data_IF_390775479873
#
_entry.id   IF_390775479873
#
_cell.length_a   1.000
_cell.length_b   1.000
_cell.length_c   1.000
_cell.angle_alpha   90.00
_cell.angle_beta   90.00
_cell.angle_gamma   90.00
#
_symmetry.space_group_name_H-M   'P 1'
#
loop_
_entity.id
_entity.type
_entity.pdbx_description
1 polymer ?
#
# COMPACT_ATOMS: atom_id res chain seq x y z
N UNK A 1 18.94 -22.65 -24.93
CA UNK A 1 18.61 -21.64 -23.74
C UNK A 1 17.95 -21.84 -22.71
N UNK A 2 17.38 -22.52 -22.18
CA UNK A 2 16.91 -22.75 -20.88
C UNK A 2 15.92 -21.15 -20.44
N UNK A 3 14.69 -20.73 -20.57
CA UNK A 3 14.05 -19.62 -20.64
C UNK A 3 14.45 -19.00 -18.79
N UNK A 4 14.69 -18.03 -18.66
CA UNK A 4 15.39 -17.49 -17.54
C UNK A 4 13.63 -16.95 -16.48
N UNK A 5 13.29 -16.47 -17.71
CA UNK A 5 11.89 -16.00 -16.95
C UNK A 5 11.21 -16.11 -18.52
N UNK A 6 9.30 -15.85 -18.23
CA UNK A 6 8.32 -15.40 -19.39
C UNK A 6 8.28 -14.54 -19.22
N UNK A 7 8.44 -13.33 -20.38
CA UNK A 7 7.57 -12.09 -20.33
C UNK A 7 6.17 -12.37 -20.76
N UNK A 8 5.59 -12.07 -20.46
CA UNK A 8 3.76 -12.23 -20.76
C UNK A 8 3.55 -11.39 -22.15
N UNK A 9 2.87 -12.09 -22.95
CA UNK A 9 2.22 -11.13 -24.20
C UNK A 9 0.77 -10.26 -23.06
N UNK A 10 0.05 -9.98 -24.24
CA UNK A 10 -0.94 -9.14 -23.37
C UNK A 10 -2.43 -10.26 -23.29
N UNK A 11 -2.45 -11.01 -24.43
CA UNK A 11 -3.34 -12.22 -24.91
C UNK A 11 -3.32 -13.46 -23.09
N UNK A 12 -1.59 -13.41 -22.60
CA UNK A 12 -1.60 -14.25 -22.00
C UNK A 12 -1.62 -13.39 -20.63
N UNK A 13 -1.41 -11.98 -20.62
CA UNK A 13 -2.01 -11.32 -19.44
C UNK A 13 -3.49 -11.49 -18.95
N UNK A 14 -4.46 -11.40 -20.23
CA UNK A 14 -5.58 -11.75 -19.51
C UNK A 14 -6.26 -13.25 -18.97
N UNK A 15 -5.45 -14.02 -20.34
CA UNK A 15 -5.83 -15.10 -18.89
C UNK A 15 -5.49 -15.59 -17.43
N UNK A 16 -4.01 -14.94 -17.76
CA UNK A 16 -3.93 -14.78 -16.07
C UNK A 16 -4.37 -13.48 -14.94
N UNK A 17 -5.13 -12.71 -16.03
CA UNK A 17 -6.10 -11.97 -14.86
C UNK A 17 -7.24 -12.09 -14.59
N UNK A 18 -7.70 -13.35 -15.68
CA UNK A 18 -8.86 -14.34 -15.12
C UNK A 18 -9.03 -15.25 -14.24
N UNK A 19 -7.46 -16.15 -14.18
CA UNK A 19 -7.56 -17.21 -13.44
C UNK A 19 -7.11 -16.40 -11.88
N UNK A 20 -6.60 -15.19 -11.88
CA UNK A 20 -6.48 -14.49 -11.01
C UNK A 20 -7.84 -13.87 -10.34
N UNK A 21 -9.09 -13.69 -10.85
CA UNK A 21 -10.10 -13.17 -10.66
C UNK A 21 -10.76 -14.37 -9.87
N UNK A 22 -10.86 -15.55 -9.82
CA UNK A 22 -11.56 -17.21 -9.37
C UNK A 22 -11.00 -16.77 -8.52
N UNK A 23 -9.71 -16.85 -7.97
CA UNK A 23 -8.99 -16.46 -6.38
C UNK A 23 -9.04 -15.30 -5.60
N UNK A 24 -10.42 -14.00 -5.92
CA UNK A 24 -10.54 -13.12 -5.29
C UNK A 24 -11.51 -13.75 -4.07
N UNK A 25 -11.18 -12.96 -2.82
CA UNK A 25 -10.31 -11.25 -2.56
C UNK A 25 -8.98 -12.06 -1.99
N UNK A 26 -8.69 -13.30 -2.11
CA UNK A 26 -6.59 -13.38 -1.93
C UNK A 26 -6.00 -12.94 -2.68
N UNK A 27 -6.53 -12.84 -3.97
CA UNK A 27 -5.61 -12.32 -5.45
C UNK A 27 -5.55 -11.05 -5.31
N UNK A 28 -6.92 -10.15 -4.63
CA UNK A 28 -6.98 -8.94 -5.31
C UNK A 28 -5.99 -7.91 -5.61
N UNK A 29 -5.10 -7.69 -4.78
CA UNK A 29 -4.19 -7.00 -5.39
C UNK A 29 -3.45 -7.10 -6.60
N UNK A 30 -3.07 -8.05 -6.88
CA UNK A 30 -2.61 -8.66 -8.06
C UNK A 30 -3.01 -8.60 -9.21
N UNK A 31 -4.59 -8.80 -9.33
CA UNK A 31 -5.47 -8.77 -10.17
C UNK A 31 -6.04 -7.45 -10.69
N UNK A 32 -6.23 -6.48 -9.53
CA UNK A 32 -6.23 -4.93 -9.76
C UNK A 32 -4.84 -4.43 -10.38
N UNK A 33 -3.97 -4.56 -10.02
CA UNK A 33 -2.71 -4.11 -10.70
C UNK A 33 -2.47 -4.49 -12.30
N UNK A 34 -3.09 -5.78 -12.82
CA UNK A 34 -2.95 -6.74 -13.93
C UNK A 34 -4.45 -5.76 -15.09
N UNK A 35 -5.41 -5.44 -14.24
CA UNK A 35 -6.23 -4.35 -14.65
C UNK A 35 -6.17 -3.64 -14.90
N UNK A 36 -5.27 -2.55 -13.87
CA UNK A 36 -4.70 -1.44 -14.56
C UNK A 36 -3.89 -1.27 -15.61
N UNK A 37 -2.72 -2.36 -15.73
CA UNK A 37 -1.91 -2.47 -16.36
C UNK A 37 -2.53 -2.67 -18.08
N UNK A 38 -3.69 -3.36 -18.31
CA UNK A 38 -4.28 -3.61 -18.93
C UNK A 38 -5.04 -2.54 -19.75
N UNK A 39 -5.34 -1.81 -18.89
CA UNK A 39 -6.28 -0.56 -18.81
C UNK A 39 -5.62 0.62 -19.04
N UNK A 40 -4.41 0.38 -19.10
CA UNK A 40 -3.25 1.67 -19.53
C UNK A 40 -3.48 2.50 -18.42
N UNK A 41 -3.65 2.31 -17.17
CA UNK A 41 -3.61 3.04 -16.09
C UNK A 41 -1.98 2.80 -15.36
N UNK A 42 -1.59 1.55 -15.44
CA UNK A 42 0.12 1.00 -15.37
C UNK A 42 0.90 1.16 -16.15
N UNK A 43 1.06 1.75 -16.94
CA UNK A 43 2.16 1.37 -18.16
C UNK A 43 3.16 1.83 -18.13
N UNK A 44 4.27 1.10 -19.22
CA UNK A 44 5.48 0.78 -18.91
C UNK A 44 6.38 -0.12 -18.22
N UNK A 45 5.01 -0.98 -17.46
CA UNK A 45 5.68 -2.23 -16.85
C UNK A 45 5.50 -3.77 -18.12
N UNK A 46 6.75 -4.57 -17.73
CA UNK A 46 6.27 -5.67 -17.98
C UNK A 46 5.69 -6.26 -17.03
N UNK A 47 4.97 -7.96 -17.61
CA UNK A 47 4.79 -9.11 -16.70
C UNK A 47 5.74 -9.63 -16.85
N UNK A 48 5.97 -10.51 -15.98
CA UNK A 48 7.17 -11.79 -15.73
C UNK A 48 6.77 -12.73 -15.16
N UNK A 49 6.35 -14.00 -15.66
CA UNK A 49 6.46 -15.32 -14.78
C UNK A 49 7.62 -16.10 -14.55
N UNK A 50 8.05 -17.23 -13.77
CA UNK A 50 8.74 -17.98 -13.70
C UNK A 50 8.55 -19.19 -14.80
N UNK A 51 7.51 -19.62 -15.22
CA UNK A 51 7.14 -20.34 -16.27
C UNK A 51 5.40 -19.80 -16.42
N UNK A 52 5.50 -20.35 -18.10
CA UNK A 52 4.07 -20.30 -18.38
C UNK A 52 3.82 -21.44 -19.36
N UNK A 53 2.10 -22.23 -19.43
CA UNK A 53 1.34 -21.45 -18.79
C UNK A 53 1.43 -21.81 -17.13
N UNK A 54 1.71 -22.91 -16.69
CA UNK A 54 2.04 -23.40 -15.20
C UNK A 54 2.64 -22.40 -14.55
N UNK A 55 2.10 -21.19 -13.79
CA UNK A 55 3.38 -20.08 -13.35
C UNK A 55 3.20 -20.20 -11.68
N UNK A 56 4.25 -20.32 -11.12
CA UNK A 56 4.14 -20.03 -9.77
C UNK A 56 4.68 -18.85 -8.97
N UNK A 57 5.16 -17.82 -9.75
CA UNK A 57 5.27 -16.59 -9.35
C UNK A 57 5.52 -15.50 -10.37
N UNK A 58 5.05 -14.64 -10.07
CA UNK A 58 4.70 -13.13 -11.16
C UNK A 58 5.69 -11.86 -10.51
N UNK A 59 5.71 -11.08 -11.59
CA UNK A 59 6.20 -10.06 -11.05
C UNK A 59 5.55 -8.50 -12.16
N UNK A 60 5.49 -7.91 -11.64
CA UNK A 60 5.58 -6.56 -12.68
C UNK A 60 6.74 -5.36 -12.00
N UNK A 61 7.27 -4.93 -13.46
CA UNK A 61 8.39 -4.10 -12.98
C UNK A 61 8.78 -3.43 -13.96
N UNK A 62 9.10 -2.33 -13.71
CA UNK A 62 9.35 -1.33 -15.25
C UNK A 62 10.48 -1.92 -16.36
N UNK A 63 10.06 -2.04 -17.56
CA UNK A 63 10.95 -2.43 -18.58
C UNK A 63 12.11 -1.60 -18.93
N UNK A 64 12.13 0.11 -17.88
CA UNK A 64 12.99 0.75 -18.23
C UNK A 64 12.90 1.95 -17.45
N UNK A 65 14.30 2.21 -16.85
CA UNK A 65 13.73 3.52 -16.03
C UNK A 65 12.89 4.84 -16.19
N UNK A 66 12.83 5.06 -17.22
CA UNK A 66 12.40 6.19 -18.69
C UNK A 66 10.52 5.71 -18.54
N UNK A 67 10.54 4.44 -19.10
CA UNK A 67 9.21 4.40 -19.34
C UNK A 67 7.96 4.51 -18.29
N UNK A 68 8.48 4.19 -16.80
CA UNK A 68 7.24 4.49 -16.35
C UNK A 68 7.57 5.63 -15.17
N UNK A 69 6.71 6.44 -14.43
CA UNK A 69 6.60 7.35 -13.62
C UNK A 69 7.55 7.30 -12.55
N UNK A 70 8.30 8.37 -12.16
CA UNK A 70 9.70 8.70 -10.97
C UNK A 70 9.09 7.78 -10.57
N UNK A 71 8.35 7.79 -9.63
CA UNK A 71 7.23 6.84 -8.59
C UNK A 71 7.46 6.05 -8.51
N UNK A 72 7.39 5.07 -9.60
CA UNK A 72 7.41 3.50 -10.14
C UNK A 72 8.90 3.06 -10.26
N UNK A 73 9.74 4.23 -10.71
CA UNK A 73 11.31 3.26 -11.28
C UNK A 73 11.55 2.12 -10.47
N UNK A 74 11.19 2.22 -9.29
CA UNK A 74 12.25 0.90 -8.67
C UNK A 74 11.29 -0.06 -8.18
N UNK A 75 10.18 -0.06 -8.65
CA UNK A 75 8.90 -0.88 -8.10
C UNK A 75 9.01 -2.60 -8.79
N UNK A 76 8.97 -3.31 -7.88
CA UNK A 76 8.67 -4.63 -8.28
C UNK A 76 7.39 -5.41 -7.54
N UNK A 77 6.20 -5.41 -8.19
CA UNK A 77 4.95 -6.06 -8.03
C UNK A 77 5.26 -7.40 -7.56
N UNK A 78 5.11 -8.11 -6.65
CA UNK A 78 5.19 -9.52 -6.88
C UNK A 78 3.42 -9.96 -6.21
N UNK A 79 3.34 -11.06 -6.52
CA UNK A 79 2.76 -12.23 -6.47
C UNK A 79 3.18 -13.30 -6.60
N UNK A 80 2.75 -14.63 -5.77
CA UNK A 80 3.22 -15.75 -5.48
C UNK A 80 2.21 -16.99 -5.16
N UNK A 81 2.36 -18.12 -5.78
CA UNK A 81 1.92 -19.23 -5.10
C UNK A 81 2.76 -20.24 -4.30
N UNK A 82 3.91 -20.00 -4.67
CA UNK A 82 4.86 -21.20 -3.85
C UNK A 82 6.54 -20.07 -3.24
N UNK A 83 6.38 -19.94 -1.88
CA UNK A 83 8.05 -19.19 -1.23
C UNK A 83 8.86 -19.52 -1.91
N UNK A 84 8.72 -20.96 -2.16
CA UNK A 84 9.80 -22.19 -2.35
C UNK A 84 10.37 -21.23 -3.97
N UNK A 85 9.50 -21.50 -5.03
CA UNK A 85 10.17 -21.01 -6.03
C UNK A 85 10.21 -19.56 -6.12
N UNK A 86 9.62 -18.60 -5.40
CA UNK A 86 10.03 -17.48 -5.71
C UNK A 86 11.18 -16.93 -4.96
N UNK A 87 11.63 -17.90 -3.81
CA UNK A 87 13.33 -17.95 -3.45
C UNK A 87 14.38 -17.49 -4.30
N UNK A 88 14.13 -19.08 -5.21
CA UNK A 88 14.71 -19.15 -6.79
C UNK A 88 14.70 -17.86 -7.44
N UNK A 89 13.33 -17.50 -8.56
CA UNK A 89 12.59 -16.74 -9.25
C UNK A 89 12.93 -15.13 -8.98
N UNK A 90 13.20 -14.53 -7.78
CA UNK A 90 13.89 -13.58 -7.93
C UNK A 90 15.74 -13.27 -7.91
N UNK A 91 16.41 -14.41 -7.56
CA UNK A 91 17.70 -14.68 -7.65
C UNK A 91 18.10 -14.96 -9.22
N UNK A 92 17.35 -15.08 -9.83
CA UNK A 92 17.48 -14.94 -11.46
C UNK A 92 17.78 -14.57 -12.19
N UNK A 93 19.32 -14.10 -12.71
CA UNK A 93 19.62 -13.15 -13.88
C UNK A 93 18.05 -12.36 -14.46
N UNK A 94 18.63 -10.89 -14.63
CA UNK A 94 17.84 -10.39 -15.10
C UNK A 94 16.15 -10.28 -15.00
N UNK A 95 15.85 -10.88 -13.31
CA UNK A 95 14.63 -10.66 -13.07
C UNK A 95 14.46 -9.42 -11.81
N UNK A 96 15.56 -9.42 -11.21
CA UNK A 96 15.57 -8.27 -10.28
C UNK A 96 17.05 -7.66 -10.27
N UNK A 97 17.24 -6.21 -10.79
CA UNK A 97 18.62 -5.48 -11.08
C UNK A 97 19.11 -5.27 -9.23
N UNK A 98 19.42 -6.05 -8.58
CA UNK A 98 20.33 -5.74 -7.37
C UNK A 98 21.44 -4.48 -7.26
N UNK A 99 21.51 -3.98 -8.14
CA UNK A 99 22.59 -2.92 -8.66
C UNK A 99 21.93 -1.59 -8.39
N UNK A 100 20.23 -1.53 -8.57
CA UNK A 100 19.67 -0.10 -8.25
C UNK A 100 19.15 -0.56 -7.30
N UNK A 101 18.10 0.73 -6.22
CA UNK A 101 17.36 0.43 -5.47
C UNK A 101 15.49 -0.89 -6.33
N UNK A 102 15.37 -1.38 -4.75
CA UNK A 102 14.58 -2.17 -5.18
C UNK A 102 13.54 -1.81 -3.88
N UNK A 103 12.13 -1.82 -4.46
CA UNK A 103 10.62 -1.58 -3.45
C UNK A 103 9.97 -2.76 -4.07
N UNK A 104 9.54 -4.06 -3.26
CA UNK A 104 8.83 -5.13 -3.27
C UNK A 104 8.14 -4.92 -2.78
N UNK A 105 6.80 -4.96 -3.49
CA UNK A 105 5.43 -4.77 -2.72
C UNK A 105 4.63 -6.47 -2.99
N UNK A 106 4.19 -7.00 -2.21
CA UNK A 106 2.92 -8.25 -2.32
C UNK A 106 4.49 -9.89 -2.02
N UNK A 107 5.72 -9.53 -1.22
CA UNK A 107 5.98 -10.36 -0.33
C UNK A 107 5.81 -11.53 0.38
N UNK A 108 5.17 -12.81 0.15
CA UNK A 108 5.66 -13.89 1.45
C UNK A 108 6.27 -13.40 2.59
N UNK A 109 6.32 -13.59 3.99
CA UNK A 109 6.85 -13.05 5.17
C UNK A 109 8.18 -14.07 4.84
N UNK A 110 8.09 -15.03 4.24
CA UNK A 110 8.97 -16.02 4.40
C UNK A 110 10.10 -15.99 3.62
N UNK A 111 9.98 -15.07 3.12
CA UNK A 111 10.69 -14.34 1.54
C UNK A 111 11.81 -13.66 1.96
N UNK A 112 11.17 -12.52 3.14
CA UNK A 112 11.72 -11.78 3.52
C UNK A 112 13.53 -11.98 4.19
N UNK A 113 13.43 -12.84 4.86
CA UNK A 113 15.13 -13.40 5.43
C UNK A 113 16.22 -13.25 4.09
N UNK A 114 15.39 -14.10 2.89
CA UNK A 114 16.33 -14.42 2.01
C UNK A 114 16.68 -12.93 0.99
N UNK A 115 15.88 -12.09 0.96
CA UNK A 115 16.00 -10.53 0.66
C UNK A 115 17.00 -9.88 1.15
N UNK A 116 17.16 -9.67 2.54
CA UNK A 116 18.00 -9.30 3.98
C UNK A 116 19.37 -10.49 3.59
N UNK A 117 19.49 -11.48 3.41
CA UNK A 117 20.54 -12.30 3.11
C UNK A 117 21.21 -11.62 1.85
N UNK A 118 20.69 -11.92 0.40
CA UNK A 118 20.82 -11.32 -0.90
C UNK A 118 21.38 -9.86 -0.71
N UNK A 119 20.69 -9.22 0.29
CA UNK A 119 21.18 -7.52 0.40
C UNK A 119 22.66 -7.77 0.82
N UNK A 120 22.45 -8.74 2.04
CA UNK A 120 24.19 -8.55 2.74
C UNK A 120 24.95 -9.33 1.66
N UNK A 121 24.89 -10.02 1.19
CA UNK A 121 25.91 -10.58 -0.16
C UNK A 121 26.45 -9.21 -1.12
N UNK A 122 25.49 -8.86 -1.69
CA UNK A 122 25.60 -7.81 -2.59
C UNK A 122 25.79 -6.39 -1.39
N UNK A 123 26.30 -6.54 -0.28
CA UNK A 123 26.90 -5.51 0.81
C UNK A 123 25.64 -4.38 0.43
N UNK A 124 24.23 -4.57 0.13
CA UNK A 124 23.49 -3.61 0.18
C UNK A 124 22.58 -3.55 1.59
N UNK A 125 21.72 -3.04 1.71
CA UNK A 125 20.92 -2.87 3.01
C UNK A 125 19.19 -2.72 2.68
N UNK A 126 19.03 -3.87 3.67
CA UNK A 126 17.47 -3.62 3.29
C UNK A 126 16.45 -2.74 4.87
N UNK A 127 16.08 -1.25 3.84
CA UNK A 127 16.41 -0.32 5.10
C UNK A 127 14.78 -0.49 5.25
N UNK A 128 13.89 -1.54 4.77
CA UNK A 128 12.18 -1.13 5.49
C UNK A 128 11.84 -2.70 5.49
N UNK A 129 11.22 -3.13 6.17
CA UNK A 129 10.16 -4.09 6.14
C UNK A 129 8.85 -4.03 6.93
N UNK A 130 7.51 -3.93 6.07
CA UNK A 130 6.39 -4.16 6.63
C UNK A 130 5.26 -5.00 6.28
N UNK A 131 5.11 -5.63 6.89
CA UNK A 131 4.25 -6.81 7.02
C UNK A 131 2.81 -6.33 7.32
N UNK A 132 1.91 -6.71 6.54
CA UNK A 132 0.57 -6.24 6.60
C UNK A 132 -0.46 -7.49 6.43
N UNK A 133 -1.41 -7.29 7.52
CA UNK A 133 -2.77 -7.95 7.09
C UNK A 133 -3.76 -7.92 5.66
N UNK A 134 -4.15 -8.36 5.39
CA UNK A 134 -4.97 -8.04 4.17
C UNK A 134 -6.63 -8.23 5.03
N UNK A 135 -7.21 -7.21 5.08
CA UNK A 135 -8.79 -7.60 5.33
C UNK A 135 -9.59 -7.00 4.15
N UNK A 136 -10.54 -7.74 3.51
CA UNK A 136 -11.65 -7.51 2.69
C UNK A 136 -13.03 -7.44 2.99
N UNK A 137 -13.76 -7.33 2.40
CA UNK A 137 -15.39 -7.09 2.44
C UNK A 137 -15.96 -8.33 2.12
N UNK A 138 -15.97 -9.37 2.86
CA UNK A 138 -17.07 -10.67 2.52
C UNK A 138 -17.89 -11.26 2.49
N UNK A 139 -18.59 -9.83 2.99
CA UNK A 139 -20.33 -10.54 3.38
C UNK A 139 -21.39 -10.28 1.54
N UNK A 140 -22.24 -10.87 2.06
CA UNK A 140 -22.62 -10.56 0.24
C UNK A 140 -23.88 -9.23 0.16
N UNK A 141 -24.10 -8.63 1.74
CA UNK A 141 -24.72 -7.73 1.62
C UNK A 141 -23.53 -6.65 1.68
N UNK A 142 -23.96 -5.55 1.07
CA UNK A 142 -23.39 -4.20 1.32
C UNK A 142 -23.65 -3.42 2.76
N UNK A 143 -22.53 -2.77 3.78
CA UNK A 143 -22.34 -2.51 4.93
C UNK A 143 -24.01 -1.77 4.76
N UNK A 144 -24.29 -0.96 6.43
CA UNK A 144 -25.51 0.28 6.22
C UNK A 144 -25.15 1.53 6.07
N UNK A 145 -25.50 1.96 5.58
CA UNK A 145 -24.96 3.82 5.46
C UNK A 145 -25.17 4.63 6.86
N UNK A 146 -24.13 4.72 7.47
CA UNK A 146 -23.69 5.58 8.62
C UNK A 146 -23.60 7.18 8.27
N UNK A 147 -24.40 7.55 8.94
CA UNK A 147 -24.91 9.28 9.24
C UNK A 147 -23.64 9.63 9.34
N UNK A 148 -23.45 11.14 8.67
CA UNK A 148 -22.77 11.72 8.20
C UNK A 148 -22.95 12.94 9.74
N UNK A 149 -21.93 13.59 10.51
CA UNK A 149 -22.28 14.98 11.65
C UNK A 149 -23.00 16.11 10.44
N UNK A 150 -24.31 16.44 11.12
CA UNK A 150 -25.04 17.69 10.28
C UNK A 150 -23.68 19.08 10.26
N UNK A 151 -23.29 19.15 10.66
CA UNK A 151 -22.18 19.87 10.25
C UNK A 151 -21.48 19.67 9.18
N UNK A 152 -20.94 18.34 8.76
CA UNK A 152 -19.90 18.03 7.72
C UNK A 152 -20.36 17.37 6.77
N UNK A 153 -20.06 17.75 5.37
CA UNK A 153 -20.61 16.29 4.44
C UNK A 153 -19.29 15.80 3.58
N UNK A 154 -20.12 14.34 3.09
CA UNK A 154 -19.61 13.43 2.93
C UNK A 154 -19.68 14.05 1.01
N UNK A 155 -18.18 13.79 0.63
CA UNK A 155 -18.20 14.37 -0.57
C UNK A 155 -17.00 12.98 -1.04
N UNK A 156 -16.17 13.53 -2.36
CA UNK A 156 -14.96 12.94 -2.80
C UNK A 156 -13.95 13.94 -2.72
N UNK A 157 -12.50 13.28 -2.78
CA UNK A 157 -11.42 13.63 -3.23
C UNK A 157 -11.07 14.38 -4.40
N UNK A 158 -11.36 15.50 -4.85
CA UNK A 158 -10.88 16.18 -5.74
C UNK A 158 -9.36 16.51 -6.12
N UNK A 159 -8.87 16.71 -7.58
CA UNK A 159 -7.48 17.14 -8.13
C UNK A 159 -6.60 17.89 -7.18
N UNK A 160 -7.36 18.63 -6.96
CA UNK A 160 -6.81 20.04 -5.91
C UNK A 160 -6.19 19.55 -4.47
N UNK A 161 -7.02 18.18 -4.15
CA UNK A 161 -6.30 17.94 -2.65
C UNK A 161 -5.01 17.14 -3.13
N UNK A 162 -4.29 16.73 -4.04
CA UNK A 162 -3.38 15.52 -4.33
C UNK A 162 -1.91 16.47 -3.27
N UNK A 163 -2.04 17.69 -3.22
CA UNK A 163 -0.95 18.39 -2.45
C UNK A 163 -1.32 18.32 -1.39
N UNK A 164 -2.53 18.35 -0.59
CA UNK A 164 -2.74 18.16 1.07
C UNK A 164 -2.64 16.65 1.22
N UNK A 165 -3.54 15.88 0.48
CA UNK A 165 -2.98 14.32 0.78
C UNK A 165 -1.34 14.05 0.45
N UNK A 166 -0.55 14.38 -0.25
CA UNK A 166 0.60 14.20 0.16
C UNK A 166 1.05 14.62 0.77
N UNK A 167 0.90 15.86 1.54
CA UNK A 167 1.57 16.74 2.78
C UNK A 167 1.60 15.93 4.04
N UNK A 168 -0.29 15.27 3.75
CA UNK A 168 -0.40 13.94 5.43
C UNK A 168 0.30 13.19 5.25
N UNK A 169 0.90 12.80 3.86
CA UNK A 169 1.63 11.15 3.56
C UNK A 169 3.58 11.05 3.38
N UNK A 170 4.19 12.15 2.62
CA UNK A 170 5.23 12.25 2.45
C UNK A 170 6.10 11.94 3.88
N UNK A 171 5.58 11.96 4.91
CA UNK A 171 6.66 11.16 6.12
C UNK A 171 6.58 9.91 6.10
N UNK A 172 5.61 9.56 5.04
CA UNK A 172 5.42 7.73 5.05
C UNK A 172 5.90 7.39 3.48
N UNK A 173 5.45 8.41 2.89
CA UNK A 173 5.99 8.44 1.25
C UNK A 173 7.01 9.50 0.99
N UNK A 174 8.37 9.18 0.70
CA UNK A 174 9.44 10.32 0.16
C UNK A 174 10.01 9.75 -1.53
N UNK A 175 9.13 9.20 -2.17
CA UNK A 175 9.16 8.50 -3.44
C UNK A 175 9.38 10.43 -4.47
N UNK A 176 10.05 10.14 -5.31
CA UNK A 176 10.05 11.49 -6.39
C UNK A 176 8.50 11.31 -7.05
N UNK A 177 7.75 12.39 -7.26
CA UNK A 177 6.88 12.97 -7.96
C UNK A 177 5.47 12.10 -7.50
N UNK A 178 5.67 12.24 -5.98
CA UNK A 178 4.75 11.82 -5.33
C UNK A 178 3.03 12.52 -5.19
N UNK A 179 3.35 13.59 -5.27
CA UNK A 179 2.38 14.75 -5.85
C UNK A 179 1.61 14.36 -6.92
N UNK A 180 2.32 13.95 -7.99
CA UNK A 180 1.72 13.38 -9.45
C UNK A 180 1.20 12.27 -9.54
N UNK A 181 1.69 11.47 -8.65
CA UNK A 181 1.38 10.13 -8.28
C UNK A 181 -0.17 9.95 -7.15
N UNK A 182 -0.69 10.98 -6.36
CA UNK A 182 -1.85 11.73 -5.96
C UNK A 182 -2.58 12.13 -6.98
N UNK A 183 -2.29 12.52 -7.93
CA UNK A 183 -3.26 13.18 -8.73
C UNK A 183 -3.85 12.31 -9.57
N UNK A 184 -2.98 11.44 -10.09
CA UNK A 184 -3.63 10.35 -10.86
C UNK A 184 -4.28 9.26 -9.90
N UNK A 185 -3.94 9.24 -8.79
CA UNK A 185 -4.95 8.36 -7.77
C UNK A 185 -6.46 8.95 -7.93
N UNK A 186 -6.73 10.23 -7.36
CA UNK A 186 -7.61 10.97 -7.00
C UNK A 186 -8.48 11.08 -8.19
N UNK A 187 -7.71 10.95 -9.78
CA UNK A 187 -8.41 10.88 -10.67
C UNK A 187 -9.02 9.69 -10.99
N UNK A 188 -8.70 8.66 -11.37
CA UNK A 188 -8.75 7.53 -11.81
C UNK A 188 -9.16 6.11 -10.82
N UNK A 189 -9.36 6.52 -9.54
CA UNK A 189 -10.29 5.59 -8.56
C UNK A 189 -10.55 6.39 -7.73
N UNK A 190 -11.93 5.70 -7.30
CA UNK A 190 -12.53 6.17 -5.52
C UNK A 190 -12.15 6.54 -4.69
N UNK A 191 -12.86 7.44 -4.11
CA UNK A 191 -12.44 7.84 -2.34
C UNK A 191 -13.57 8.30 -2.25
N UNK A 192 -13.87 8.44 -0.60
CA UNK A 192 -14.75 9.12 -0.34
C UNK A 192 -13.78 10.42 1.00
N UNK A 193 -14.50 11.54 1.04
CA UNK A 193 -13.88 12.51 1.54
C UNK A 193 -15.13 13.31 1.99
N UNK A 194 -14.66 13.90 4.04
CA UNK A 194 -15.61 14.31 4.80
C UNK A 194 -14.93 16.33 4.68
N UNK A 195 -15.63 17.26 3.92
CA UNK A 195 -15.60 18.50 4.51
C UNK A 195 -16.45 19.16 5.67
N UNK A 196 -15.78 20.33 5.92
CA UNK A 196 -16.66 21.60 7.10
C UNK A 196 -18.10 22.36 5.99
N UNK A 197 -18.56 22.67 6.10
CA UNK A 197 -20.05 24.00 5.30
C UNK A 197 -18.90 24.81 4.69
N UNK A 198 -17.47 25.23 4.87
CA UNK A 198 -17.18 26.05 4.11
C UNK A 198 -16.07 25.53 3.54
N UNK A 199 -15.91 24.01 3.03
CA UNK A 199 -15.31 23.19 2.00
C UNK A 199 -14.13 22.64 2.60
N UNK A 200 -13.93 22.46 4.32
CA UNK A 200 -12.31 22.55 4.09
C UNK A 200 -12.47 21.19 4.43
N UNK A 201 -11.19 20.31 3.93
CA UNK A 201 -10.84 18.82 3.92
C UNK A 201 -10.65 18.31 5.21
N UNK A 202 -11.33 17.85 5.98
CA UNK A 202 -11.10 17.29 7.42
C UNK A 202 -10.94 15.94 7.08
N UNK A 203 -11.32 15.10 6.45
CA UNK A 203 -11.03 13.69 6.87
C UNK A 203 -11.44 12.98 5.06
N UNK A 204 -10.61 11.93 4.61
CA UNK A 204 -10.56 11.53 3.62
C UNK A 204 -9.79 9.83 3.35
N UNK A 205 -10.48 8.86 2.77
CA UNK A 205 -10.28 7.53 2.39
C UNK A 205 -9.83 7.43 0.95
N UNK A 206 -9.06 7.00 0.25
CA UNK A 206 -8.66 6.67 -1.03
C UNK A 206 -8.23 5.40 -1.21
N UNK A 207 -8.09 4.90 -2.95
CA UNK A 207 -7.88 3.38 -3.37
C UNK A 207 -6.33 4.12 -3.66
N UNK A 208 -5.84 3.24 -4.19
CA UNK A 208 -4.44 3.33 -4.64
C UNK A 208 -4.05 2.24 -6.14
N UNK A 209 -3.62 3.04 -6.83
CA UNK A 209 -2.54 2.06 -8.10
C UNK A 209 -2.85 0.96 -8.26
N UNK A 210 -2.68 -0.54 -7.12
CA UNK A 210 -3.48 -2.12 -6.76
C UNK A 210 -4.87 -2.54 -6.30
N UNK A 211 -5.77 -1.22 -6.46
CA UNK A 211 -6.79 -1.19 -6.28
C UNK A 211 -7.49 -1.15 -4.26
N UNK A 212 -6.40 -1.03 -3.63
CA UNK A 212 -6.75 -1.40 -2.57
C UNK A 212 -7.40 -0.20 -1.30
N UNK A 213 -8.15 -0.15 -0.88
CA UNK A 213 -8.76 1.00 -0.05
C UNK A 213 -7.06 1.20 0.72
N UNK A 214 -7.50 2.70 0.87
CA UNK A 214 -6.21 3.22 1.63
C UNK A 214 -5.81 4.72 1.88
N UNK A 215 -4.91 5.18 2.46
CA UNK A 215 -4.44 6.66 3.01
C UNK A 215 -5.91 7.13 3.66
N UNK A 216 -6.70 6.24 4.75
CA UNK A 216 -7.12 6.84 5.64
C UNK A 216 -6.71 7.65 6.80
N UNK A 217 -7.19 9.39 6.40
CA UNK A 217 -6.52 10.62 7.34
C UNK A 217 -8.21 11.26 7.99
N UNK A 218 -7.78 11.43 9.26
CA UNK A 218 -8.87 12.16 9.76
C UNK A 218 -8.24 13.35 10.63
N UNK A 219 -8.49 14.30 10.60
CA UNK A 219 -7.71 15.46 11.06
C UNK A 219 -7.88 15.15 12.38
N UNK A 220 -6.67 15.13 13.66
CA UNK A 220 -6.64 15.39 14.93
C UNK A 220 -7.87 16.41 15.63
N UNK A 221 -8.39 17.55 15.14
CA UNK A 221 -9.35 17.76 16.07
C UNK A 221 -10.69 17.40 16.09
N UNK A 222 -10.72 16.04 14.68
CA UNK A 222 -12.01 15.75 14.26
C UNK A 222 -11.77 14.22 14.64
N UNK A 223 -11.34 13.97 15.84
CA UNK A 223 -10.86 11.97 16.20
C UNK A 223 -12.41 11.74 17.17
N UNK A 224 -13.28 12.60 17.58
CA UNK A 224 -13.98 11.98 18.44
C UNK A 224 -15.36 11.57 17.53
N UNK A 225 -15.08 12.00 16.29
CA UNK A 225 -16.37 11.80 15.54
C UNK A 225 -16.96 10.44 14.40
N UNK A 226 -16.09 9.76 15.13
CA UNK A 226 -15.90 8.14 14.14
C UNK A 226 -15.95 8.43 12.50
N UNK A 227 -15.02 9.56 12.01
CA UNK A 227 -15.37 9.71 10.54
C UNK A 227 -14.77 9.19 9.78
N UNK A 228 -13.76 8.23 10.60
CA UNK A 228 -12.75 6.90 9.47
C UNK A 228 -14.04 5.51 9.62
N UNK A 229 -14.80 5.04 10.27
CA UNK A 229 -15.60 4.42 9.73
C UNK A 229 -16.91 4.84 8.91
N UNK A 230 -17.06 6.06 8.70
CA UNK A 230 -18.12 6.30 7.55
C UNK A 230 -17.23 6.45 6.65
N UNK A 231 -16.35 7.04 6.99
CA UNK A 231 -15.26 6.34 5.25
C UNK A 231 -14.99 5.45 4.77
N UNK A 232 -14.53 4.43 5.65
CA UNK A 232 -14.97 2.99 5.30
C UNK A 232 -15.70 2.56 5.01
N UNK A 233 -16.72 3.01 5.57
CA UNK A 233 -18.59 2.26 4.98
C UNK A 233 -19.01 3.23 3.71
N UNK A 234 -18.84 4.23 3.42
CA UNK A 234 -19.00 5.05 2.31
C UNK A 234 -18.39 3.78 1.18
N UNK A 235 -16.93 4.21 1.13
CA UNK A 235 -15.98 3.54 0.41
C UNK A 235 -16.14 2.45 0.05
N UNK A 236 -16.67 1.27 0.94
CA UNK A 236 -16.59 -0.14 0.77
C UNK A 236 -18.19 -0.03 -0.09
N UNK A 237 -18.83 0.57 0.56
CA UNK A 237 -20.45 0.31 -0.37
C UNK A 237 -20.63 1.11 -2.22
N UNK A 238 -19.17 1.73 -2.27
CA UNK A 238 -19.24 2.70 -3.51
C UNK A 238 -18.53 1.63 -4.40
N UNK A 239 -17.39 0.71 -3.93
CA UNK A 239 -16.73 -0.37 -4.54
C UNK A 239 -17.73 -1.94 -5.27
N UNK A 240 -18.21 -2.09 -4.17
CA UNK A 240 -19.78 -3.11 -3.85
C UNK A 240 -20.79 -2.89 -5.13
N UNK A 241 -21.19 -1.72 -5.10
CA UNK A 241 -21.72 -1.50 -6.13
C UNK A 241 -21.34 -0.96 -7.74
N UNK A 242 -20.15 -1.40 -7.67
CA UNK A 242 -19.52 -1.49 -8.92
C UNK A 242 -18.67 -3.11 -8.80
N UNK A 243 -19.54 -3.94 -8.30
CA UNK A 243 -19.13 -5.50 -8.11
C UNK A 243 -17.20 -5.51 -8.10
N UNK A 244 -16.93 -4.65 -7.41
CA UNK A 244 -15.42 -4.77 -6.86
C UNK A 244 -15.00 -4.95 -5.39
N UNK A 245 -14.29 -5.93 -5.26
CA UNK A 245 -13.57 -6.55 -4.11
C UNK A 245 -13.09 -5.15 -3.18
N UNK A 246 -13.94 -5.03 -2.11
CA UNK A 246 -13.97 -3.85 -0.81
C UNK A 246 -12.53 -4.52 -0.09
N UNK A 247 -11.23 -4.48 -0.16
CA UNK A 247 -10.19 -4.65 0.53
C UNK A 247 -9.15 -3.46 0.95
N UNK A 248 -8.16 -3.42 1.94
CA UNK A 248 -6.76 -2.89 1.93
C UNK A 248 -6.21 -4.07 3.01
N UNK A 249 -4.91 -3.07 3.99
CA UNK A 249 -3.84 -3.44 4.07
C UNK A 249 -3.50 -2.85 5.39
N UNK A 250 -3.40 -3.83 6.65
CA UNK A 250 -3.29 -2.91 7.92
C UNK A 250 -1.99 -3.56 8.35
N UNK A 251 -1.28 -2.78 9.12
CA UNK A 251 -0.44 -3.13 9.86
C UNK A 251 -0.58 -3.96 11.41
N UNK A 252 0.45 -5.03 10.78
CA UNK A 252 0.45 -6.92 11.54
C UNK A 252 -0.35 -5.83 13.30
N UNK A 253 0.90 -4.55 13.63
CA UNK A 253 0.92 -4.41 14.92
C UNK A 253 -0.33 -3.39 15.32
N UNK A 254 -1.19 -3.06 14.44
CA UNK A 254 -2.33 -2.36 14.75
C UNK A 254 -3.37 -2.78 15.26
N UNK A 255 -3.49 -3.22 16.71
CA UNK A 255 -4.46 -4.28 17.33
C UNK A 255 -6.04 -3.43 17.58
N UNK A 256 -6.28 -2.08 17.49
CA UNK A 256 -6.99 -1.03 17.15
C UNK A 256 -7.76 -0.99 16.00
N UNK A 257 -7.18 -0.90 14.92
CA UNK A 257 -7.54 -0.35 13.74
C UNK A 257 -8.15 -1.93 13.18
N UNK A 258 -7.42 -2.92 13.71
CA UNK A 258 -7.81 -4.67 12.77
C UNK A 258 -8.79 -4.89 13.65
N UNK A 259 -9.41 -4.45 15.48
CA UNK A 259 -10.78 -4.57 16.02
C UNK A 259 -11.71 -4.04 15.33
N UNK A 260 -11.64 -2.60 14.97
CA UNK A 260 -12.37 -1.91 14.13
C UNK A 260 -12.71 -2.37 13.19
N UNK A 261 -12.04 -2.49 12.14
CA UNK A 261 -12.16 -3.38 10.69
C UNK A 261 -13.26 -4.25 10.82
N UNK A 262 -12.91 -5.32 11.75
CA UNK A 262 -13.71 -6.27 11.97
C UNK A 262 -14.89 -5.95 12.85
N UNK A 263 -14.75 -5.45 13.41
CA UNK A 263 -16.37 -4.29 14.02
C UNK A 263 -17.42 -4.33 12.91
N UNK A 264 -16.68 -3.39 12.37
CA UNK A 264 -17.72 -3.30 10.62
C UNK A 264 -17.85 -4.36 9.83
N UNK A 265 -17.38 -5.30 9.99
CA UNK A 265 -17.58 -6.69 9.15
C UNK A 265 -16.88 -6.89 8.07
N UNK A 266 -14.98 -6.36 8.05
CA UNK A 266 -14.00 -6.52 7.51
C UNK A 266 -13.78 -8.13 7.73
N UNK A 267 -13.38 -8.75 6.93
CA UNK A 267 -12.63 -10.30 7.66
C UNK A 267 -11.55 -10.13 7.18
N UNK A 268 -10.30 -11.12 8.01
CA UNK A 268 -9.27 -11.48 7.23
C UNK A 268 -9.08 -11.98 6.47
N UNK A 269 -8.09 -11.95 5.30
CA UNK A 269 -7.86 -12.91 4.31
C UNK A 269 -6.07 -13.00 4.19
N UNK A 270 -6.21 -14.07 4.87
CA UNK A 270 -5.07 -14.65 5.26
C UNK A 270 -3.95 -14.85 3.58
N UNK A 271 -4.68 -15.54 2.58
CA UNK A 271 -3.82 -15.74 1.37
C UNK A 271 -3.98 -14.40 1.16
N UNK A 272 -3.92 -12.96 1.47
CA UNK A 272 -3.65 -11.97 0.87
C UNK A 272 -2.59 -11.21 1.93
N UNK A 273 -2.30 -11.79 3.01
CA UNK A 273 -1.29 -10.83 3.92
C UNK A 273 -0.23 -10.76 3.03
N UNK A 274 1.03 -10.06 3.51
CA UNK A 274 1.89 -9.96 2.45
C UNK A 274 3.33 -9.11 3.29
N UNK A 275 4.51 -9.25 2.49
CA UNK A 275 5.21 -7.70 3.03
C UNK A 275 5.62 -6.89 1.96
N UNK A 276 5.99 -5.63 1.98
CA UNK A 276 6.45 -5.31 2.02
C UNK A 276 8.08 -4.68 2.41
N UNK A 277 8.89 -4.58 1.00
CA UNK A 277 10.20 -5.08 1.30
C UNK A 277 11.36 -3.93 0.54
N UNK A 278 12.35 -2.62 1.11
CA UNK A 278 13.02 -2.13 0.62
C UNK A 278 13.88 -1.86 0.56
N UNK A 279 14.77 -2.34 -0.35
CA UNK A 279 16.24 -2.66 -0.53
C UNK A 279 16.90 -1.58 -1.14
N UNK A 280 18.57 -1.09 -0.59
CA UNK A 280 19.26 -0.31 -1.38
C UNK A 280 20.93 -0.55 -1.51
N UNK A 281 21.01 -0.43 -2.52
CA UNK A 281 22.50 -1.53 -2.78
C UNK A 281 23.77 -0.24 -2.04
N UNK A 282 24.82 -1.29 -2.15
CA UNK A 282 25.91 -0.68 -1.58
C UNK A 282 26.59 0.90 -2.19
N UNK A 283 26.15 0.57 -3.22
CA UNK A 283 27.06 2.13 -4.32
C UNK A 283 26.21 3.38 -3.76
N UNK A 284 24.73 2.85 -3.40
CA UNK A 284 24.06 4.26 -3.12
C UNK A 284 24.52 4.87 -1.69
N UNK A 285 24.30 3.74 -0.54
CA UNK A 285 24.85 4.12 0.61
C UNK A 285 26.49 4.58 0.75
N UNK A 286 27.39 4.31 -0.13
CA UNK A 286 28.56 5.49 -0.13
C UNK A 286 28.21 6.52 -0.57
N UNK A 287 27.43 7.37 -1.59
CA UNK A 287 26.90 8.60 -1.70
C UNK A 287 26.55 9.51 -0.52
N UNK A 288 25.30 8.77 0.18
CA UNK A 288 25.28 9.87 1.47
C UNK A 288 26.20 9.43 2.29
N UNK A 289 27.96 8.82 2.11
CA UNK A 289 28.99 9.41 3.14
C UNK A 289 29.92 10.15 2.13
N UNK A 290 29.86 11.36 2.04
CA UNK A 290 30.99 12.04 1.92
C UNK A 290 31.51 12.92 2.71
N UNK A 291 32.36 12.97 3.40
CA UNK A 291 33.25 13.80 4.58
C UNK A 291 33.35 15.29 4.09
N UNK A 292 31.94 16.01 5.39
CA UNK A 292 32.58 17.52 5.48
C UNK A 292 33.52 17.73 5.71
N UNK A 293 34.19 18.76 5.27
CA UNK A 293 35.47 19.39 5.77
C UNK A 293 35.21 20.01 7.15
N UNK A 294 35.88 19.78 7.40
CA UNK A 294 36.05 20.49 9.04
C UNK A 294 36.90 21.98 8.75
N UNK A 295 35.85 22.92 9.53
CA UNK A 295 36.43 24.19 9.84
C UNK A 295 35.67 25.06 11.26
N UNK A 296 36.68 24.45 11.98
CA UNK A 296 35.77 25.20 13.56
C UNK A 296 35.58 26.78 14.04
N UNK A 297 34.22 26.50 14.04
CA UNK A 297 34.16 27.36 15.54
C UNK A 297 32.79 28.01 15.98
N UNK A 298 32.25 27.46 17.35
CA UNK A 298 30.94 28.32 17.89
C UNK A 298 30.06 27.78 17.99
N UNK A 299 29.25 28.22 19.10
CA UNK A 299 28.56 26.68 19.78
C UNK A 299 27.06 27.86 19.89
N UNK A 300 26.02 26.89 20.30
CA UNK A 300 24.57 26.94 20.90
C UNK A 300 23.10 26.80 19.71
N UNK A 301 22.65 25.94 19.58
CA UNK A 301 21.16 25.22 20.51
C UNK A 301 21.44 24.21 20.40
N UNK A 302 20.29 23.62 21.56
CA UNK A 302 19.79 22.02 21.70
C UNK A 302 18.71 22.37 20.85
N UNK A 303 18.41 21.49 19.82
CA UNK A 303 17.63 20.43 19.07
C UNK A 303 18.14 18.78 19.00
N UNK A 304 17.29 18.03 19.02
CA UNK A 304 17.39 16.98 19.25
C UNK A 304 17.56 16.16 17.72
N UNK A 305 18.39 15.18 17.74
CA UNK A 305 18.80 14.49 16.78
C UNK A 305 18.18 14.68 15.60
N UNK A 306 18.63 14.99 14.45
CA UNK A 306 18.67 14.76 12.91
C UNK A 306 19.12 13.21 12.64
N UNK A 307 18.52 12.30 11.75
CA UNK A 307 18.63 11.19 11.18
C UNK A 307 17.42 10.06 11.37
N UNK A 308 16.83 9.59 10.26
CA UNK A 308 17.38 9.10 8.81
C UNK A 308 15.81 9.22 7.83
N UNK A 309 16.70 9.10 6.63
CA UNK A 309 15.11 8.95 5.70
C UNK A 309 14.87 7.73 5.35
N UNK A 310 13.51 7.33 5.40
CA UNK A 310 12.95 6.48 4.68
C UNK A 310 11.65 6.37 3.94
N UNK A 311 11.20 6.03 2.92
CA UNK A 311 9.83 5.28 2.17
C UNK A 311 9.23 3.99 2.83
N UNK A 312 8.03 4.67 2.56
CA UNK A 312 7.16 3.21 2.14
C UNK A 312 5.58 3.34 1.75
N UNK A 313 4.82 2.14 1.14
CA UNK A 313 3.68 2.06 0.18
C UNK A 313 2.64 2.30 2.15
N UNK A 314 1.26 3.25 1.89
CA UNK A 314 0.91 3.21 3.12
C UNK A 314 0.02 2.32 3.17
N UNK A 315 -0.41 2.33 4.35
CA UNK A 315 -0.90 1.25 5.57
C UNK A 315 -2.74 2.23 5.18
N UNK A 316 -3.83 1.22 5.18
CA UNK A 316 -4.93 1.58 6.00
C UNK A 316 -5.60 2.69 5.66
N UNK A 317 -4.89 2.95 7.38
CA UNK A 317 -4.33 4.11 8.47
C UNK A 317 -3.20 3.97 9.23
N UNK A 318 -2.70 5.39 9.62
CA UNK A 318 -1.81 5.37 10.75
C UNK A 318 -2.62 5.91 11.96
N UNK A 319 -1.84 5.07 13.33
CA UNK A 319 -2.64 5.06 14.07
C UNK A 319 -2.91 6.26 15.04
N UNK A 320 -2.45 7.46 14.31
CA UNK A 320 -2.09 8.82 14.64
C UNK A 320 -3.49 9.71 13.37
N UNK A 321 -3.33 8.83 12.84
CA UNK A 321 -4.50 9.85 11.31
C UNK A 321 -5.66 8.95 11.19
N UNK A 322 -5.97 8.04 11.72
CA UNK A 322 -7.48 7.28 11.67
C UNK A 322 -8.69 7.86 12.92
N UNK A 323 -8.27 8.44 13.70
CA UNK A 323 -9.14 8.90 14.64
C UNK A 323 -10.14 8.31 15.13
N UNK A 324 -10.02 7.37 14.91
CA UNK A 324 -10.33 5.97 15.76
C UNK A 324 -9.95 5.84 16.81
N UNK A 325 -10.96 5.90 17.99
CA UNK A 325 -10.72 5.30 19.54
C UNK A 325 -10.71 3.93 19.17
N UNK A 326 -9.74 3.69 20.14
CA UNK A 326 -9.32 2.22 21.12
C UNK A 326 -10.65 2.32 21.92
N UNK A 327 -11.73 1.03 21.45
CA UNK A 327 -12.94 0.64 21.97
C UNK A 327 -12.13 0.55 23.59
N UNK A 328 -12.96 1.33 24.54
CA UNK A 328 -13.08 1.19 26.15
C UNK A 328 -13.59 0.29 26.37
N UNK A 329 -13.63 -0.24 27.13
CA UNK A 329 -14.43 -1.60 27.52
C UNK A 329 -15.57 -0.49 28.32
N UNK A 330 -17.01 -0.79 27.61
CA UNK A 330 -18.03 -1.01 27.89
C UNK A 330 -18.28 -1.14 29.53
N UNK A 331 -18.54 -0.85 30.59
CA UNK A 331 -19.00 -1.36 32.06
C UNK A 331 -20.22 -1.49 31.62
N UNK A 332 -20.45 -2.71 32.27
CA UNK A 332 -21.51 -4.23 31.81
C UNK A 332 -22.02 -3.19 33.54
N UNK A 333 -23.63 -2.24 33.08
CA UNK A 333 -24.36 -2.24 33.77
C UNK A 333 -25.26 -3.59 34.13
N UNK A 334 -24.74 -4.49 35.24
CA UNK A 334 -25.79 -5.62 35.47
C UNK A 334 -27.18 -4.84 36.36
N UNK A 335 -27.75 -5.23 35.64
CA UNK A 335 -29.15 -5.33 36.26
C UNK A 335 -29.50 -6.64 36.68
N UNK A 336 -29.36 -6.84 38.06
CA UNK A 336 -29.87 -7.62 39.10
C UNK A 336 -31.78 -7.68 38.77
N UNK A 337 -31.97 -8.74 38.20
CA UNK A 337 -33.35 -9.52 38.38
C UNK A 337 -33.50 -10.06 39.97
N UNK A 338 -34.87 -8.91 40.88
CA UNK A 338 -35.08 -9.50 41.87
C UNK A 338 -36.38 -10.19 41.31
#
# INVERSE_FOLDING_TARGET
MSVMFQVLTQEETEDLRWELHSQLPGSAKIYYILCNHLDNLLTGFEVIVDQWPHWNCLILRPQSLDSVPSYFRNYYMCHTRSTKDFKFFIQRPCVVDWKMPAIFTGVPYDVVGLIQEKSRKELGEVTSVEHRFMYAWTKPESPEPVQVPNDLQLTVLKREHAETVCDHWKHYRKNEGLVEYYRQVIENFESSAIVTKEGNLVAYISMQFNGSMSNLFVDPEYHSQNLGVILLTDLTRKLLAKNQTAYGFIKTKDASFIKTCESIGFSWVAQGSMSWVHYLPRNMLLKTVVPRKVSESEQDENCKAEKDLFLNALPLSCNQCSGIPAIGKSSCVHVSLS
#
